data_IF_360327882681
#
_entry.id   IF_360327882681
#
_cell.length_a   1.000
_cell.length_b   1.000
_cell.length_c   1.000
_cell.angle_alpha   90.00
_cell.angle_beta   90.00
_cell.angle_gamma   90.00
#
_symmetry.space_group_name_H-M   'P 1'
#
loop_
_entity.id
_entity.type
_entity.pdbx_description
1 polymer ?
#
# COMPACT_ATOMS: atom_id res chain seq x y z
N UNK A 1 33.65 53.71 -18.81
CA UNK A 1 32.71 52.64 -19.51
C UNK A 1 31.24 52.95 -18.58
N UNK A 2 30.60 53.09 -18.66
CA UNK A 2 29.39 52.35 -18.00
C UNK A 2 29.37 51.05 -17.30
N UNK A 3 28.88 50.31 -16.17
CA UNK A 3 29.69 49.21 -16.00
C UNK A 3 28.31 48.13 -16.44
N UNK A 4 28.08 48.40 -17.48
CA UNK A 4 27.80 47.06 -18.67
C UNK A 4 28.62 46.28 -18.73
N UNK A 5 28.39 45.29 -18.12
CA UNK A 5 28.95 43.56 -17.80
C UNK A 5 28.87 43.29 -18.93
N UNK A 6 29.88 41.85 -19.47
CA UNK A 6 30.01 41.60 -20.91
C UNK A 6 28.91 40.92 -20.89
N UNK A 7 28.64 40.46 -21.97
CA UNK A 7 26.75 39.69 -21.59
C UNK A 7 25.63 40.44 -21.75
N UNK A 8 25.65 41.46 -21.14
CA UNK A 8 24.60 42.26 -20.63
C UNK A 8 23.37 42.43 -21.75
N UNK A 9 22.19 42.30 -21.73
CA UNK A 9 21.40 41.71 -22.51
C UNK A 9 19.74 43.03 -22.22
N UNK A 10 19.33 43.08 -23.01
CA UNK A 10 17.73 43.62 -23.05
C UNK A 10 17.90 44.84 -22.78
N UNK A 11 17.41 45.68 -21.79
CA UNK A 11 17.44 47.48 -21.80
C UNK A 11 18.94 47.76 -21.60
N UNK A 12 19.23 47.33 -20.57
CA UNK A 12 20.94 47.98 -20.18
C UNK A 12 21.23 48.00 -21.32
N UNK A 13 21.04 47.58 -22.69
CA UNK A 13 21.85 47.68 -23.72
C UNK A 13 21.74 49.30 -24.71
N UNK A 14 20.58 50.27 -23.99
CA UNK A 14 20.04 51.19 -23.88
C UNK A 14 21.36 52.30 -23.25
N UNK A 15 21.43 51.92 -22.29
CA UNK A 15 22.31 52.49 -21.45
C UNK A 15 23.23 53.77 -22.09
N UNK A 16 23.21 55.02 -21.56
CA UNK A 16 23.76 56.32 -22.42
C UNK A 16 24.69 56.76 -21.33
N UNK A 17 25.67 57.20 -21.82
CA UNK A 17 26.88 58.12 -20.84
C UNK A 17 26.15 59.82 -21.08
N UNK A 18 26.05 61.00 -19.84
CA UNK A 18 25.49 61.70 -20.11
C UNK A 18 26.47 62.63 -18.96
N UNK A 19 26.48 63.89 -19.32
CA UNK A 19 27.16 64.73 -18.22
C UNK A 19 25.88 65.38 -17.13
N UNK A 20 25.92 65.34 -16.01
CA UNK A 20 24.97 65.82 -15.08
C UNK A 20 25.53 66.68 -14.28
N UNK A 21 25.68 67.66 -13.45
CA UNK A 21 25.75 68.64 -12.24
C UNK A 21 27.57 68.62 -13.18
N UNK A 22 28.16 68.43 -13.73
CA UNK A 22 29.71 68.44 -14.56
C UNK A 22 30.87 67.26 -14.10
N UNK A 23 29.63 66.42 -13.80
CA UNK A 23 30.34 65.00 -13.89
C UNK A 23 29.78 64.02 -15.09
N UNK A 24 30.43 63.30 -15.35
CA UNK A 24 30.37 61.91 -15.98
C UNK A 24 29.47 60.94 -15.77
N UNK A 25 28.27 61.03 -15.85
CA UNK A 25 27.01 59.94 -15.26
C UNK A 25 26.96 58.94 -16.55
N UNK A 26 26.47 57.71 -15.93
CA UNK A 26 25.97 56.72 -16.66
C UNK A 26 24.31 56.99 -16.50
N UNK A 27 23.37 56.78 -17.72
CA UNK A 27 22.24 56.64 -17.65
C UNK A 27 21.38 55.68 -17.83
N UNK A 28 21.08 54.72 -16.58
CA UNK A 28 20.23 53.67 -17.45
C UNK A 28 18.99 53.62 -17.15
N UNK A 29 18.35 52.74 -17.84
CA UNK A 29 16.58 52.31 -18.00
C UNK A 29 15.77 52.63 -16.71
N UNK A 30 14.64 52.99 -16.61
CA UNK A 30 14.19 52.96 -15.67
C UNK A 30 14.10 51.62 -15.08
N UNK A 31 13.55 51.62 -13.50
CA UNK A 31 14.02 50.18 -12.67
C UNK A 31 15.53 49.14 -13.18
N UNK A 32 16.41 50.29 -13.52
CA UNK A 32 17.67 49.34 -13.87
C UNK A 32 18.63 50.27 -13.06
N UNK A 33 19.56 49.21 -12.15
CA UNK A 33 20.63 50.01 -11.45
C UNK A 33 20.33 51.04 -10.49
N UNK A 34 19.63 50.62 -9.71
CA UNK A 34 18.59 51.88 -8.55
C UNK A 34 19.40 52.19 -7.88
N UNK A 35 20.04 51.10 -7.51
CA UNK A 35 21.02 50.88 -6.04
C UNK A 35 22.40 52.17 -6.21
N UNK A 36 23.02 52.37 -5.15
CA UNK A 36 23.95 53.01 -5.20
C UNK A 36 25.56 53.29 -5.88
N UNK A 37 25.46 51.46 -6.50
CA UNK A 37 25.59 51.31 -8.00
C UNK A 37 25.32 50.47 -8.57
N UNK A 38 25.67 50.02 -9.98
CA UNK A 38 24.88 49.32 -10.95
C UNK A 38 25.11 47.90 -10.49
N UNK A 39 26.26 47.49 -10.07
CA UNK A 39 26.61 46.19 -9.03
C UNK A 39 26.44 45.99 -7.49
N UNK A 40 26.08 46.77 -6.93
CA UNK A 40 25.36 46.45 -6.23
C UNK A 40 23.44 46.84 -5.70
N UNK A 41 23.07 46.83 -7.25
CA UNK A 41 21.56 46.46 -7.31
C UNK A 41 21.39 45.18 -7.22
N UNK A 42 20.71 44.67 -6.32
CA UNK A 42 19.88 43.43 -6.26
C UNK A 42 19.31 42.45 -7.66
N UNK A 43 19.36 41.82 -8.50
CA UNK A 43 18.68 41.05 -9.60
C UNK A 43 17.15 40.62 -8.62
N UNK A 44 15.86 40.80 -9.17
CA UNK A 44 14.44 40.97 -9.12
C UNK A 44 14.69 39.07 -9.06
N UNK A 45 13.65 38.58 -9.66
CA UNK A 45 13.21 37.79 -10.33
C UNK A 45 12.12 37.39 -11.22
N UNK A 46 12.75 38.45 -12.28
CA UNK A 46 11.61 38.84 -13.41
C UNK A 46 11.98 38.44 -14.50
N UNK A 47 13.37 37.97 -14.86
CA UNK A 47 13.88 37.66 -16.25
C UNK A 47 14.46 38.62 -16.74
N UNK A 48 14.79 39.76 -16.04
CA UNK A 48 15.50 40.62 -16.76
C UNK A 48 17.37 40.86 -15.81
N UNK A 49 17.72 41.81 -16.46
CA UNK A 49 19.47 42.22 -15.61
C UNK A 49 19.35 43.07 -15.36
N UNK A 50 18.59 43.31 -13.85
CA UNK A 50 18.50 44.49 -13.34
C UNK A 50 19.85 45.43 -12.52
N UNK A 51 20.81 44.70 -12.48
CA UNK A 51 22.29 45.31 -12.33
C UNK A 51 22.80 44.99 -13.32
N UNK A 52 22.47 44.72 -14.98
CA UNK A 52 23.48 44.71 -16.07
C UNK A 52 24.82 44.31 -16.15
N UNK A 53 24.56 43.27 -15.38
CA UNK A 53 26.04 42.59 -14.96
C UNK A 53 25.97 41.34 -16.27
N UNK A 54 25.08 41.22 -17.01
CA UNK A 54 25.19 40.15 -17.81
C UNK A 54 24.73 38.41 -17.27
N UNK A 55 23.81 38.94 -16.70
CA UNK A 55 23.25 37.62 -15.77
C UNK A 55 22.25 37.64 -15.33
N UNK A 56 20.62 37.38 -15.97
CA UNK A 56 19.29 37.22 -15.25
C UNK A 56 19.29 36.20 -14.19
N UNK A 57 18.37 37.06 -12.92
CA UNK A 57 18.19 36.97 -11.91
C UNK A 57 19.38 36.20 -11.09
N UNK A 58 20.28 36.58 -10.88
CA UNK A 58 21.53 35.58 -10.48
C UNK A 58 21.31 35.25 -8.49
N UNK A 59 20.84 36.20 -8.10
CA UNK A 59 20.31 36.31 -6.82
C UNK A 59 19.29 34.80 -6.56
N UNK A 60 18.86 34.40 -7.44
CA UNK A 60 17.83 33.19 -7.85
C UNK A 60 18.79 32.18 -8.10
N UNK A 61 20.00 32.07 -7.87
CA UNK A 61 20.86 30.66 -9.00
C UNK A 61 21.90 30.13 -7.81
N UNK A 62 22.36 29.35 -7.87
CA UNK A 62 23.71 28.93 -6.98
C UNK A 62 25.06 29.72 -7.44
N UNK A 63 25.63 30.23 -6.42
CA UNK A 63 25.73 29.83 -4.89
C UNK A 63 24.84 30.62 -3.89
N UNK A 64 24.38 31.47 -4.69
CA UNK A 64 23.53 32.92 -3.54
C UNK A 64 21.98 32.06 -3.08
N UNK A 65 21.34 31.52 -3.80
CA UNK A 65 20.09 31.13 -3.77
C UNK A 65 20.73 29.15 -3.29
N UNK A 66 20.77 28.86 -2.19
CA UNK A 66 21.48 27.47 -2.08
C UNK A 66 19.78 26.21 -2.13
N UNK A 67 18.84 26.54 -2.44
CA UNK A 67 17.88 25.95 -2.36
C UNK A 67 16.35 26.58 -2.66
N UNK A 68 15.74 26.09 -3.97
CA UNK A 68 14.67 26.59 -4.64
C UNK A 68 15.15 27.52 -5.94
N UNK A 69 16.12 27.06 -6.28
CA UNK A 69 17.24 27.96 -6.78
C UNK A 69 16.35 27.83 -8.75
N UNK A 70 16.69 28.98 -9.45
CA UNK A 70 16.24 28.96 -10.54
C UNK A 70 16.76 27.71 -11.78
N UNK A 71 15.80 26.72 -12.10
CA UNK A 71 16.02 25.42 -12.58
C UNK A 71 16.48 24.15 -11.85
N UNK A 72 16.62 24.32 -10.40
CA UNK A 72 16.37 23.61 -9.34
C UNK A 72 15.33 22.48 -10.01
N UNK A 73 15.23 20.80 -10.18
CA UNK A 73 14.31 20.04 -10.38
C UNK A 73 13.58 19.83 -8.65
N UNK A 74 12.25 19.80 -8.59
CA UNK A 74 11.59 19.70 -7.57
C UNK A 74 10.04 18.97 -7.67
N UNK A 75 9.86 18.04 -6.47
CA UNK A 75 8.52 17.40 -6.53
C UNK A 75 7.30 18.60 -5.55
N UNK A 76 6.35 17.58 -6.08
CA UNK A 76 5.08 18.58 -5.66
C UNK A 76 4.56 18.07 -3.89
N UNK A 77 5.80 16.95 -3.64
CA UNK A 77 5.66 16.65 -1.64
C UNK A 77 7.14 16.82 -0.87
N UNK A 78 7.83 17.84 -1.65
CA UNK A 78 9.06 17.62 -1.60
C UNK A 78 9.56 18.37 -0.10
N UNK A 79 8.23 19.27 0.48
CA UNK A 79 8.30 19.17 1.63
C UNK A 79 6.68 18.86 2.18
N UNK A 80 6.78 17.87 1.92
CA UNK A 80 5.16 17.41 2.47
C UNK A 80 5.47 15.99 3.42
N UNK A 81 4.36 15.42 4.20
CA UNK A 81 4.37 14.01 4.71
C UNK A 81 3.07 13.93 5.38
N UNK A 82 2.44 12.55 4.61
CA UNK A 82 2.94 11.76 3.82
C UNK A 82 3.61 12.22 2.28
N UNK A 83 4.37 11.63 2.35
CA UNK A 83 4.42 11.62 0.43
C UNK A 83 3.33 11.65 -0.47
N UNK A 84 3.15 12.29 -1.50
CA UNK A 84 1.79 12.33 -2.33
C UNK A 84 2.31 10.88 -3.18
N UNK A 85 3.35 10.12 -3.24
CA UNK A 85 3.18 9.07 -3.49
C UNK A 85 3.10 8.84 -5.20
N UNK A 86 2.22 8.18 -5.47
CA UNK A 86 1.38 8.28 -7.29
C UNK A 86 1.20 9.48 -7.50
N UNK A 87 0.60 10.24 -7.15
CA UNK A 87 0.36 11.57 -6.92
C UNK A 87 1.08 13.03 -7.35
N UNK A 88 2.40 12.52 -7.27
CA UNK A 88 3.33 13.53 -7.17
C UNK A 88 4.07 14.14 -8.39
N UNK A 89 3.21 15.17 -8.36
CA UNK A 89 3.92 15.92 -9.48
C UNK A 89 5.68 16.09 -9.95
N UNK A 90 5.79 16.40 -10.99
CA UNK A 90 7.45 16.86 -11.27
C UNK A 90 7.72 18.34 -11.71
N UNK A 91 8.70 19.30 -11.22
CA UNK A 91 8.43 20.31 -12.30
C UNK A 91 10.39 20.97 -11.88
N UNK A 92 10.44 22.11 -11.82
CA UNK A 92 11.40 23.28 -11.59
C UNK A 92 10.83 24.34 -10.98
N UNK A 93 12.36 24.45 -10.06
CA UNK A 93 11.81 25.96 -9.59
C UNK A 93 12.16 26.40 -11.02
N UNK A 94 10.93 28.37 -11.09
CA UNK A 94 10.56 29.09 -11.62
C UNK A 94 10.55 30.45 -10.87
N UNK A 95 10.61 31.90 -11.19
CA UNK A 95 10.31 32.50 -10.57
C UNK A 95 8.46 32.98 -10.47
N UNK A 96 7.98 32.63 -9.06
CA UNK A 96 7.07 32.82 -8.75
C UNK A 96 6.24 34.70 -8.74
N UNK A 97 7.18 35.13 -8.05
CA UNK A 97 6.91 36.57 -7.98
C UNK A 97 8.16 37.35 -8.08
N UNK A 98 8.76 38.72 -8.55
CA UNK A 98 10.18 39.34 -8.55
C UNK A 98 10.56 38.98 -7.25
N UNK A 99 10.15 38.70 -6.43
CA UNK A 99 11.22 38.21 -5.23
C UNK A 99 11.15 36.98 -4.60
N UNK A 100 10.50 35.93 -5.54
CA UNK A 100 10.45 34.31 -4.77
C UNK A 100 10.55 33.57 -6.18
N UNK A 101 10.80 32.84 -5.86
CA UNK A 101 10.47 31.01 -6.59
C UNK A 101 9.65 30.21 -6.54
N UNK A 102 9.06 29.01 -7.33
CA UNK A 102 7.95 28.30 -6.53
C UNK A 102 9.01 27.18 -7.47
N UNK A 103 8.27 26.15 -7.22
CA UNK A 103 8.14 24.54 -7.79
C UNK A 103 7.22 25.09 -8.93
N UNK A 104 7.22 24.54 -10.20
CA UNK A 104 6.42 25.08 -11.09
C UNK A 104 6.53 23.56 -12.00
N UNK A 105 5.45 23.14 -12.60
CA UNK A 105 5.32 22.38 -13.87
C UNK A 105 6.18 22.94 -15.29
N UNK A 106 5.52 21.97 -16.53
CA UNK A 106 5.71 22.77 -17.61
C UNK A 106 5.30 23.53 -18.15
N UNK A 107 3.96 24.26 -17.73
CA UNK A 107 2.76 24.71 -18.05
C UNK A 107 3.33 26.11 -16.71
N UNK A 108 3.68 26.05 -15.96
CA UNK A 108 4.06 27.44 -15.27
C UNK A 108 3.20 28.03 -14.19
N UNK A 109 2.79 26.44 -13.72
CA UNK A 109 1.32 26.31 -12.79
C UNK A 109 2.04 25.60 -11.41
N UNK A 110 2.14 26.69 -10.32
CA UNK A 110 2.71 26.09 -9.11
C UNK A 110 2.39 24.75 -8.79
N UNK A 111 3.49 23.63 -8.40
CA UNK A 111 2.89 22.27 -7.83
C UNK A 111 3.20 22.09 -6.50
N UNK A 112 4.02 22.98 -5.51
CA UNK A 112 3.98 22.77 -4.50
C UNK A 112 2.26 22.38 -3.79
N UNK A 113 2.76 21.25 -2.88
CA UNK A 113 1.55 20.63 -2.15
C UNK A 113 0.11 20.65 -2.85
N UNK A 114 0.57 20.16 -4.30
CA UNK A 114 -0.59 20.00 -4.71
C UNK A 114 -0.16 18.62 -5.03
N UNK A 115 -1.60 17.70 -4.70
CA UNK A 115 -1.38 16.11 -5.78
C UNK A 115 -1.97 16.27 -6.74
N UNK A 116 -1.66 15.57 -7.96
CA UNK A 116 -2.89 15.71 -9.22
C UNK A 116 -3.60 14.64 -8.79
N UNK A 117 -4.74 14.82 -9.78
CA UNK A 117 -5.93 14.02 -9.16
C UNK A 117 -5.80 12.77 -10.10
N UNK A 118 -6.31 11.86 -9.41
CA UNK A 118 -6.33 10.28 -9.34
C UNK A 118 -6.68 9.87 -10.95
N UNK A 119 -6.20 9.03 -12.23
CA UNK A 119 -7.03 8.75 -13.14
C UNK A 119 -6.11 8.87 -14.27
N UNK A 120 -6.20 8.21 -15.82
CA UNK A 120 -5.78 7.90 -16.66
C UNK A 120 -5.83 8.95 -18.20
N UNK A 121 -6.46 9.94 -17.41
CA UNK A 121 -6.31 11.41 -18.62
C UNK A 121 -5.25 12.19 -18.13
N UNK A 122 -4.93 13.00 -19.93
CA UNK A 122 -4.07 14.16 -19.40
C UNK A 122 -4.27 14.99 -18.40
N UNK A 123 -3.37 15.57 -17.39
CA UNK A 123 -3.28 16.05 -16.40
C UNK A 123 -3.89 15.53 -15.23
N UNK A 124 -3.70 13.94 -14.73
CA UNK A 124 -4.17 13.32 -14.20
C UNK A 124 -3.24 12.47 -13.77
N UNK A 125 -2.66 11.84 -12.52
CA UNK A 125 -1.69 10.64 -12.14
C UNK A 125 -1.04 9.44 -12.30
N UNK A 126 -1.89 9.27 -13.67
CA UNK A 126 -2.03 8.29 -14.89
C UNK A 126 -2.09 6.98 -14.00
N UNK A 127 -2.70 6.70 -13.04
CA UNK A 127 -3.21 5.65 -11.97
C UNK A 127 -4.46 5.39 -12.20
N UNK A 128 -5.34 4.59 -12.30
CA UNK A 128 -6.80 4.22 -11.93
C UNK A 128 -7.18 4.31 -10.60
N UNK A 129 -8.31 5.85 -10.29
CA UNK A 129 -8.45 5.60 -8.80
C UNK A 129 -9.10 5.02 -8.10
N UNK A 130 -9.48 3.50 -8.61
CA UNK A 130 -10.08 2.31 -7.39
C UNK A 130 -8.28 2.17 -6.85
N UNK A 131 -8.48 1.88 -5.58
CA UNK A 131 -7.90 1.30 -4.64
C UNK A 131 -7.46 -0.29 -5.36
N UNK A 132 -5.90 -0.33 -5.04
CA UNK A 132 -5.36 -1.93 -5.49
C UNK A 132 -4.79 -2.38 -3.76
N UNK A 133 -4.76 -3.40 -3.77
CA UNK A 133 -3.88 -3.72 -2.73
C UNK A 133 -2.55 -3.83 -2.89
N UNK A 134 -1.67 -3.05 -2.86
CA UNK A 134 -0.20 -3.12 -3.36
C UNK A 134 0.31 -1.63 -2.40
N UNK A 135 -0.10 -1.20 -1.41
CA UNK A 135 1.06 -0.27 -0.46
C UNK A 135 0.82 0.90 -1.24
N UNK A 136 0.02 1.43 -2.21
CA UNK A 136 0.59 2.65 -2.54
C UNK A 136 -1.53 3.76 -2.64
N UNK A 137 -1.48 4.45 -2.43
CA UNK A 137 -2.21 5.69 -2.44
C UNK A 137 -2.74 5.56 -3.85
N UNK A 138 -3.81 5.16 -4.44
CA UNK A 138 -4.26 5.16 -5.89
C UNK A 138 -4.97 6.05 -6.09
N UNK A 139 -5.47 6.48 -5.26
CA UNK A 139 -6.84 7.44 -5.74
C UNK A 139 -6.64 8.60 -4.87
N UNK A 140 -5.49 9.10 -3.99
CA UNK A 140 -4.86 10.15 -4.25
C UNK A 140 -5.41 11.15 -2.75
N UNK A 141 -6.22 10.68 -1.76
CA UNK A 141 -6.65 11.18 -1.03
C UNK A 141 -6.06 11.23 0.64
N UNK A 142 -5.39 9.87 0.67
CA UNK A 142 -3.57 10.28 1.22
C UNK A 142 -3.70 9.17 2.31
N UNK A 143 -4.87 8.28 2.27
CA UNK A 143 -4.95 6.81 2.96
C UNK A 143 -4.24 5.81 1.50
N UNK A 144 -3.69 5.07 2.27
CA UNK A 144 -2.99 3.92 1.86
C UNK A 144 -4.06 2.36 1.48
N UNK A 145 -4.14 1.36 0.94
CA UNK A 145 -5.00 0.76 0.52
C UNK A 145 -6.10 0.34 1.69
N UNK A 146 -6.89 1.54 1.24
CA UNK A 146 -8.27 1.66 2.20
C UNK A 146 -9.08 0.28 2.49
N UNK A 147 -9.49 0.11 3.60
CA UNK A 147 -10.98 -1.21 3.67
C UNK A 147 -12.27 0.07 3.46
N UNK A 148 -13.23 -0.68 2.81
CA UNK A 148 -14.33 -0.11 2.75
C UNK A 148 -14.87 0.77 3.98
N UNK A 149 -14.18 0.43 4.88
CA UNK A 149 -15.06 1.34 6.51
C UNK A 149 -14.43 2.06 6.50
N UNK A 150 -13.20 2.57 5.75
CA UNK A 150 -12.37 3.65 5.41
C UNK A 150 -12.45 4.53 3.94
N UNK A 151 -12.80 4.34 3.29
CA UNK A 151 -13.13 4.28 1.89
C UNK A 151 -13.45 6.03 1.61
N UNK A 152 -12.38 6.72 2.47
CA UNK A 152 -12.39 7.71 2.37
C UNK A 152 -14.08 8.58 2.04
N UNK A 153 -14.24 9.71 0.52
CA UNK A 153 -15.13 10.40 0.57
C UNK A 153 -15.91 10.02 -1.16
N UNK A 154 -14.95 8.90 -1.59
CA UNK A 154 -15.70 8.14 -2.74
C UNK A 154 -15.89 6.55 -2.46
N UNK A 155 -17.47 6.86 -2.89
CA UNK A 155 -18.46 5.15 -2.32
C UNK A 155 -17.62 4.25 -3.39
N UNK A 156 -16.51 4.21 -4.16
CA UNK A 156 -15.98 3.02 -4.76
C UNK A 156 -14.53 2.72 -4.86
N UNK A 157 -13.41 3.78 -4.19
CA UNK A 157 -12.23 3.64 -4.37
C UNK A 157 -12.38 3.63 -2.66
N UNK A 158 -12.00 2.49 -2.79
CA UNK A 158 -11.42 1.36 -1.74
C UNK A 158 -11.10 0.08 -2.32
N UNK A 159 -10.16 -0.66 -1.79
CA UNK A 159 -9.72 -2.32 -1.66
C UNK A 159 -10.44 -2.94 -1.55
N UNK A 160 -10.98 -3.59 -3.03
CA UNK A 160 -12.10 -4.85 -3.39
C UNK A 160 -11.77 -5.90 -3.27
N UNK A 161 -11.54 -6.99 -2.41
CA UNK A 161 -11.01 -8.14 -1.77
C UNK A 161 -11.29 -9.16 -2.87
N UNK A 162 -10.83 -10.14 -3.31
CA UNK A 162 -10.77 -11.55 -4.36
C UNK A 162 -11.01 -12.18 -3.38
N UNK A 163 -12.61 -12.80 -3.86
CA UNK A 163 -13.84 -13.49 -2.59
C UNK A 163 -13.66 -14.94 -3.23
N UNK A 164 -14.60 -16.31 -3.04
CA UNK A 164 -14.94 -16.94 -3.16
C UNK A 164 -16.35 -17.17 -2.40
N UNK A 165 -17.38 -17.32 -3.53
CA UNK A 165 -19.19 -17.21 -2.48
C UNK A 165 -18.76 -19.06 -2.35
N UNK A 166 -19.17 -19.45 -1.05
CA UNK A 166 -19.11 -20.72 -0.63
C UNK A 166 -20.86 -21.11 -0.91
N UNK A 167 -21.06 -21.51 -1.96
CA UNK A 167 -22.08 -22.39 -2.48
C UNK A 167 -23.48 -21.69 -2.40
N UNK A 168 -24.81 -21.93 -1.59
CA UNK A 168 -25.62 -21.71 -1.49
C UNK A 168 -25.42 -20.63 -0.42
N UNK A 169 -24.26 -20.68 0.57
CA UNK A 169 -24.76 -20.59 2.36
C UNK A 169 -24.88 -18.67 2.21
N UNK A 170 -24.32 -18.05 1.08
CA UNK A 170 -24.62 -16.46 1.17
C UNK A 170 -23.38 -16.23 1.69
N UNK A 171 -22.38 -16.81 1.80
CA UNK A 171 -21.07 -16.65 2.11
C UNK A 171 -19.62 -16.41 1.29
N UNK A 172 -19.53 -15.33 1.21
CA UNK A 172 -17.76 -14.96 0.85
C UNK A 172 -16.93 -14.74 1.47
N UNK A 173 -15.96 -15.67 1.03
CA UNK A 173 -14.68 -16.49 1.42
C UNK A 173 -13.80 -15.82 1.33
N UNK A 174 -12.37 -15.15 1.47
CA UNK A 174 -11.05 -14.63 0.89
C UNK A 174 -10.85 -15.94 0.52
N UNK A 175 -10.53 -15.97 -1.15
CA UNK A 175 -9.46 -16.51 -1.97
C UNK A 175 -8.61 -17.18 -1.22
N UNK A 176 -7.59 -16.90 -1.14
CA UNK A 176 -6.40 -16.80 -0.38
C UNK A 176 -6.63 -16.39 1.17
N UNK A 177 -5.24 -17.00 1.78
CA UNK A 177 -5.36 -16.56 3.18
C UNK A 177 -4.61 -14.82 2.90
N UNK A 178 -5.23 -14.12 4.16
CA UNK A 178 -5.34 -12.66 4.18
C UNK A 178 -3.19 -12.52 3.86
N UNK A 179 -3.04 -11.37 3.14
CA UNK A 179 -1.92 -11.09 2.68
C UNK A 179 -1.90 -9.15 3.00
N UNK A 180 -0.50 -9.39 3.65
CA UNK A 180 -0.55 -7.49 3.80
C UNK A 180 -0.69 -6.55 2.46
N UNK A 181 -0.81 -5.41 2.42
CA UNK A 181 -0.93 -4.68 1.21
C UNK A 181 0.95 -4.54 0.50
N UNK A 182 1.88 -4.04 1.45
CA UNK A 182 3.39 -4.38 1.10
C UNK A 182 3.99 -5.78 0.71
N UNK A 183 2.95 -6.60 1.02
CA UNK A 183 3.41 -7.98 0.77
C UNK A 183 3.65 -8.49 -0.52
N UNK A 184 5.23 -9.14 -0.89
CA UNK A 184 5.50 -9.42 -2.05
C UNK A 184 5.99 -11.01 -2.03
N UNK A 185 5.99 -11.52 -3.28
CA UNK A 185 6.73 -13.28 -3.24
C UNK A 185 7.66 -13.56 -2.16
N UNK A 186 8.40 -13.14 -1.58
CA UNK A 186 9.39 -13.21 -0.35
C UNK A 186 9.61 -12.33 0.80
N UNK A 187 8.62 -11.48 0.63
CA UNK A 187 8.28 -10.95 1.69
C UNK A 187 6.86 -10.38 1.99
N UNK A 188 6.39 -10.54 3.66
CA UNK A 188 5.14 -10.70 4.11
C UNK A 188 4.62 -8.89 4.40
N UNK A 189 5.48 -8.25 4.03
CA UNK A 189 4.95 -6.50 4.23
C UNK A 189 5.07 -6.20 5.50
N UNK A 190 5.00 -5.39 5.97
CA UNK A 190 5.13 -4.59 7.68
C UNK A 190 3.38 -4.25 7.47
N UNK A 191 2.97 -4.42 8.94
CA UNK A 191 1.76 -3.76 9.51
C UNK A 191 1.31 -4.42 10.94
N UNK A 192 0.63 -4.14 11.65
CA UNK A 192 -0.29 -4.81 12.52
C UNK A 192 -1.42 -4.26 12.63
N UNK A 193 -2.18 -3.53 11.32
CA UNK A 193 -3.45 -4.27 10.99
C UNK A 193 -4.58 -3.79 11.94
N UNK A 194 -4.00 -2.55 12.95
CA UNK A 194 -5.23 -1.64 13.89
C UNK A 194 -5.44 -0.48 12.99
N UNK A 195 -7.02 -0.33 13.16
CA UNK A 195 -7.33 0.61 12.77
C UNK A 195 -8.12 1.22 13.64
N UNK A 196 -8.32 3.01 13.41
CA UNK A 196 -9.50 3.57 15.18
C UNK A 196 -10.21 4.29 14.17
N UNK A 197 -11.55 3.44 13.40
CA UNK A 197 -12.20 4.40 12.87
C UNK A 197 -13.53 5.35 13.80
N UNK A 198 -13.60 6.82 13.27
CA UNK A 198 -14.50 7.46 14.53
C UNK A 198 -15.89 6.59 14.98
N UNK A 199 -15.85 5.28 14.11
CA UNK A 199 -17.24 4.74 14.86
C UNK A 199 -16.65 2.99 15.11
N UNK A 200 -16.24 2.77 15.89
CA UNK A 200 -15.90 1.37 16.25
C UNK A 200 -17.51 0.54 15.91
N UNK A 201 -17.47 -0.40 15.22
CA UNK A 201 -18.60 -1.49 15.47
C UNK A 201 -18.21 -2.20 16.77
N UNK A 202 -19.53 -2.77 17.12
CA UNK A 202 -19.67 -3.42 18.68
C UNK A 202 -19.45 -5.18 18.75
N UNK A 203 -18.98 -5.73 17.57
CA UNK A 203 -18.14 -6.73 17.28
C UNK A 203 -16.92 -6.28 16.71
N UNK A 204 -16.30 -5.37 17.32
CA UNK A 204 -14.85 -4.88 16.39
C UNK A 204 -14.04 -4.94 17.75
N UNK A 205 -12.86 -5.69 17.92
CA UNK A 205 -12.16 -5.46 19.07
C UNK A 205 -11.14 -4.29 19.11
N UNK A 206 -11.09 -3.27 19.94
CA UNK A 206 -10.70 -2.16 20.23
C UNK A 206 -8.89 -2.38 20.41
N UNK A 207 -7.99 -1.70 19.87
CA UNK A 207 -7.13 -1.41 19.44
C UNK A 207 -6.36 -1.52 20.67
N UNK A 208 -5.58 -2.45 21.68
CA UNK A 208 -5.05 -2.07 22.54
C UNK A 208 -3.90 -0.45 22.86
N UNK A 209 -4.32 -0.13 24.16
CA UNK A 209 -3.67 1.22 24.21
C UNK A 209 -2.02 1.20 24.04
N UNK A 210 -1.49 2.40 23.95
CA UNK A 210 -0.16 2.90 23.48
C UNK A 210 0.06 1.81 22.05
N UNK A 211 -0.54 1.51 21.19
CA UNK A 211 -0.39 0.26 20.25
C UNK A 211 -0.66 1.55 19.07
N UNK A 212 0.31 1.73 17.69
CA UNK A 212 0.43 2.58 16.83
C UNK A 212 -0.57 1.89 15.78
N UNK A 213 -1.14 2.83 15.00
CA UNK A 213 -2.59 2.05 14.57
C UNK A 213 -1.57 2.46 12.68
N UNK A 214 -1.03 1.70 12.36
CA UNK A 214 -0.15 1.62 11.40
C UNK A 214 -1.71 1.28 10.19
N UNK A 215 -2.81 1.33 10.07
CA UNK A 215 -4.00 0.96 9.33
C UNK A 215 -3.60 0.33 8.05
N UNK A 216 -3.05 -0.81 8.44
CA UNK A 216 -3.02 -2.20 7.35
C UNK A 216 -4.16 -2.23 6.89
N UNK A 217 -4.34 -2.93 5.70
CA UNK A 217 -5.92 -3.69 5.06
C UNK A 217 -5.68 -5.01 4.63
N UNK A 218 -6.74 -6.13 5.11
CA UNK A 218 -6.53 -6.99 5.07
C UNK A 218 -6.98 -7.56 3.23
N UNK A 219 -5.75 -8.22 2.70
CA UNK A 219 -6.14 -8.28 1.62
C UNK A 219 -6.09 -9.87 1.11
N UNK A 220 -7.13 -10.07 -0.20
CA UNK A 220 -7.05 -11.98 -0.37
C UNK A 220 -5.72 -11.69 -2.08
N UNK A 221 -5.12 -11.56 -1.85
CA UNK A 221 -4.15 -11.61 -3.39
C UNK A 221 -2.74 -12.95 -3.65
N UNK A 222 -3.16 -13.38 -4.73
CA UNK A 222 -2.25 -14.33 -5.45
C UNK A 222 -0.67 -14.42 -5.11
N UNK A 223 0.17 -15.15 -5.41
CA UNK A 223 1.69 -14.98 -5.29
C UNK A 223 2.18 -13.93 -4.54
N UNK A 224 1.63 -13.82 -3.16
CA UNK A 224 2.01 -12.73 -1.97
C UNK A 224 2.65 -13.57 -0.68
N UNK A 225 3.35 -13.35 -0.28
CA UNK A 225 3.51 -13.81 1.56
C UNK A 225 2.48 -13.64 2.29
N UNK A 226 2.04 -14.99 2.86
CA UNK A 226 0.64 -14.40 3.92
C UNK A 226 1.19 -14.06 4.82
N UNK A 227 0.00 -13.23 5.52
CA UNK A 227 0.18 -12.55 6.78
C UNK A 227 -0.07 -13.20 8.14
N UNK A 228 1.42 -13.78 8.09
CA UNK A 228 1.69 -13.96 9.80
C UNK A 228 1.91 -13.67 11.01
N UNK A 229 2.23 -14.29 12.24
CA UNK A 229 2.31 -13.50 13.14
C UNK A 229 1.30 -12.13 13.77
N UNK A 230 -0.14 -13.19 13.69
CA UNK A 230 -1.38 -12.02 13.89
C UNK A 230 -1.66 -12.87 14.60
N UNK A 231 -2.63 -12.17 15.89
CA UNK A 231 -3.63 -12.50 17.00
C UNK A 231 -5.13 -12.85 16.38
N UNK A 232 -5.88 -13.47 17.36
CA UNK A 232 -6.97 -13.44 16.98
C UNK A 232 -7.93 -12.05 17.04
N UNK A 233 -7.25 -11.13 18.05
CA UNK A 233 -7.91 -10.02 17.82
C UNK A 233 -7.95 -8.73 16.68
N UNK A 234 -6.44 -8.83 16.25
CA UNK A 234 -5.83 -8.37 15.09
C UNK A 234 -6.50 -8.54 14.05
N UNK A 235 -6.43 -9.89 13.60
CA UNK A 235 -7.24 -11.30 12.66
C UNK A 235 -9.11 -10.23 12.45
N UNK A 236 -9.70 -10.08 13.95
CA UNK A 236 -10.93 -10.17 13.71
C UNK A 236 -10.87 -8.47 13.10
N UNK A 237 -10.23 -7.71 13.89
CA UNK A 237 -10.23 -6.30 13.75
C UNK A 237 -10.29 -5.97 12.27
N UNK A 238 -9.13 -6.53 11.66
CA UNK A 238 -8.99 -5.89 10.10
C UNK A 238 -10.14 -6.37 9.29
N UNK A 239 -10.65 -7.73 9.50
CA UNK A 239 -11.92 -8.17 8.40
C UNK A 239 -12.81 -7.44 8.84
N UNK A 240 -13.20 -6.98 9.76
CA UNK A 240 -14.91 -5.74 10.53
C UNK A 240 -14.24 -4.34 9.44
N UNK A 241 -12.79 -3.96 9.51
CA UNK A 241 -12.96 -3.50 8.60
C UNK A 241 -13.11 -3.02 7.13
N UNK A 242 -12.73 -4.58 6.64
CA UNK A 242 -12.93 -4.85 5.13
C UNK A 242 -14.57 -5.22 5.15
N UNK A 243 -15.32 -4.50 5.87
CA UNK A 243 -16.84 -4.89 5.73
C UNK A 243 -17.21 -6.25 6.28
N UNK A 244 -16.21 -7.42 6.54
CA UNK A 244 -16.87 -8.74 6.67
C UNK A 244 -16.31 -8.94 8.08
N UNK A 245 -15.39 -10.11 8.32
CA UNK A 245 -15.24 -10.40 9.95
C UNK A 245 -14.29 -11.94 9.84
N UNK A 246 -13.70 -12.04 10.95
CA UNK A 246 -12.86 -13.67 11.16
C UNK A 246 -13.97 -14.68 10.36
N UNK A 247 -13.15 -15.72 9.94
CA UNK A 247 -13.86 -16.58 9.42
C UNK A 247 -14.77 -17.76 10.76
N UNK A 248 -16.15 -17.82 10.66
CA UNK A 248 -16.27 -18.74 11.93
C UNK A 248 -16.02 -20.14 11.42
N UNK A 249 -15.60 -21.12 12.11
CA UNK A 249 -15.26 -22.51 12.58
C UNK A 249 -16.09 -23.13 11.69
N UNK A 250 -17.28 -23.47 11.49
CA UNK A 250 -17.82 -24.39 10.47
C UNK A 250 -17.95 -23.21 8.81
N UNK A 251 -17.92 -22.57 8.74
CA UNK A 251 -17.52 -21.61 7.58
C UNK A 251 -16.31 -22.44 6.90
N UNK A 252 -15.33 -22.32 7.71
CA UNK A 252 -13.86 -23.02 7.11
C UNK A 252 -13.88 -24.15 6.53
N UNK A 253 -15.08 -25.29 8.06
CA UNK A 253 -14.87 -26.15 7.62
C UNK A 253 -15.46 -26.94 6.37
N UNK A 254 -16.47 -25.82 5.90
CA UNK A 254 -17.74 -26.10 4.97
C UNK A 254 -16.50 -25.49 3.47
N UNK A 255 -16.09 -24.58 3.62
CA UNK A 255 -14.86 -24.17 2.49
C UNK A 255 -14.16 -25.35 2.12
N UNK A 256 -13.29 -25.62 3.54
CA UNK A 256 -12.32 -26.75 2.99
C UNK A 256 -13.19 -28.39 2.46
N UNK A 257 -14.47 -28.55 2.74
CA UNK A 257 -15.09 -29.87 2.38
C UNK A 257 -15.48 -29.92 1.14
N UNK A 258 -15.11 -28.19 0.67
CA UNK A 258 -15.72 -28.01 -1.36
C UNK A 258 -17.11 -28.07 -1.36
N UNK A 259 -17.62 -28.18 -2.81
CA UNK A 259 -18.72 -28.03 -2.96
C UNK A 259 -19.68 -29.45 -2.66
N UNK A 260 -18.65 -30.63 -2.62
CA UNK A 260 -19.20 -31.89 -2.52
C UNK A 260 -19.59 -32.34 -1.06
N UNK A 261 -18.95 -31.28 -0.30
CA UNK A 261 -18.70 -31.65 1.31
C UNK A 261 -18.05 -33.09 1.68
N UNK A 262 -17.76 -33.75 0.71
CA UNK A 262 -16.90 -35.14 1.46
C UNK A 262 -15.48 -34.91 1.57
N UNK A 263 -15.09 -33.64 1.17
CA UNK A 263 -13.50 -33.76 1.37
C UNK A 263 -13.06 -33.63 2.55
N UNK A 264 -11.73 -34.71 2.85
CA UNK A 264 -10.82 -34.24 4.13
C UNK A 264 -10.06 -33.20 4.18
N UNK A 265 -9.38 -32.87 2.60
CA UNK A 265 -8.53 -31.56 2.98
C UNK A 265 -8.92 -31.30 2.08
N UNK A 266 -8.15 -30.07 1.59
CA UNK A 266 -8.34 -28.98 0.08
C UNK A 266 -6.97 -29.18 -0.70
N UNK A 267 -7.46 -30.70 -1.19
CA UNK A 267 -6.44 -31.13 -1.94
C UNK A 267 -7.29 -31.53 -3.48
N UNK A 268 -7.64 -30.38 -4.06
CA UNK A 268 -8.02 -30.40 -5.35
C UNK A 268 -9.15 -31.45 -5.61
N UNK A 269 -8.82 -32.70 -6.53
CA UNK A 269 -10.04 -33.59 -6.60
C UNK A 269 -9.07 -34.69 -6.07
N UNK A 270 -8.07 -34.62 -5.20
CA UNK A 270 -7.49 -36.22 -4.00
C UNK A 270 -8.08 -36.03 -2.96
N UNK A 271 -8.86 -35.13 -2.83
CA UNK A 271 -9.33 -34.75 -1.62
C UNK A 271 -9.61 -35.75 -0.40
N UNK A 272 -9.35 -36.84 -0.70
CA UNK A 272 -9.69 -37.93 0.22
C UNK A 272 -8.95 -39.01 0.23
N UNK A 273 -7.57 -38.61 -0.28
CA UNK A 273 -6.56 -39.56 -0.22
C UNK A 273 -5.14 -38.40 0.38
N UNK A 274 -4.83 -39.44 1.55
CA UNK A 274 -3.20 -38.10 1.72
C UNK A 274 -2.28 -39.20 1.36
N UNK A 275 -0.79 -38.88 0.92
CA UNK A 275 0.53 -39.71 0.38
C UNK A 275 1.21 -38.59 0.94
N UNK A 276 2.32 -39.23 1.57
CA UNK A 276 3.45 -38.67 1.63
C UNK A 276 4.95 -39.49 1.34
N UNK A 277 5.29 -38.56 0.29
CA UNK A 277 6.34 -38.41 -0.54
C UNK A 277 7.22 -37.18 0.14
N UNK A 278 8.19 -37.47 0.00
CA UNK A 278 9.25 -36.34 0.55
C UNK A 278 9.31 -34.94 -0.67
N UNK A 279 8.48 -35.37 -1.89
CA UNK A 279 8.49 -33.90 -2.40
C UNK A 279 6.61 -33.85 -2.88
N UNK A 280 6.33 -33.98 -2.02
CA UNK A 280 4.51 -33.95 -1.83
C UNK A 280 4.09 -32.01 -2.18
N UNK A 281 3.78 -32.53 -3.43
CA UNK A 281 3.02 -31.31 -4.11
C UNK A 281 1.76 -30.45 -4.16
N UNK A 282 0.81 -32.16 -3.22
CA UNK A 282 0.11 -31.53 -3.21
C UNK A 282 -0.60 -29.95 -2.56
N UNK A 283 -0.37 -29.55 -1.15
CA UNK A 283 -0.02 -28.87 -0.89
C UNK A 283 1.08 -28.81 0.47
N UNK A 284 1.45 -26.95 0.90
CA UNK A 284 2.42 -26.93 1.85
C UNK A 284 2.19 -27.71 3.40
N UNK A 285 2.52 -28.55 3.44
CA UNK A 285 2.52 -28.99 4.77
C UNK A 285 3.70 -30.06 5.09
N UNK A 286 4.38 -29.64 6.06
CA UNK A 286 5.66 -30.07 6.92
C UNK A 286 5.56 -31.96 6.83
N UNK A 287 6.68 -32.13 6.67
CA UNK A 287 8.31 -31.71 5.69
C UNK A 287 8.08 -31.50 4.28
N UNK A 288 8.28 -30.33 4.00
CA UNK A 288 7.68 -30.15 2.50
C UNK A 288 9.22 -29.03 1.96
N UNK A 289 10.16 -29.84 1.38
CA UNK A 289 11.54 -29.31 0.22
C UNK A 289 10.48 -28.89 -0.89
N UNK A 290 10.33 -27.30 -1.00
CA UNK A 290 10.33 -26.38 -1.69
C UNK A 290 11.18 -25.70 -2.88
N UNK A 291 12.85 -26.13 -2.23
CA UNK A 291 13.92 -26.01 -2.90
C UNK A 291 14.69 -26.67 -2.97
N UNK A 292 14.16 -27.92 -3.71
CA UNK A 292 15.57 -28.94 -4.04
C UNK A 292 16.91 -28.77 -4.59
N UNK A 293 17.31 -26.88 -4.80
CA UNK A 293 18.57 -26.94 -5.01
C UNK A 293 19.43 -26.69 -4.08
N UNK A 294 18.88 -26.23 -2.69
CA UNK A 294 19.27 -26.14 -1.57
C UNK A 294 19.51 -27.35 -1.41
N UNK A 295 20.46 -28.02 -0.27
CA UNK A 295 20.88 -29.44 0.69
C UNK A 295 19.99 -29.28 1.51
N UNK A 296 19.65 -30.48 2.18
CA UNK A 296 18.18 -30.22 2.74
C UNK A 296 16.96 -30.02 2.73
N UNK A 297 15.95 -30.43 3.57
CA UNK A 297 14.25 -29.84 3.59
C UNK A 297 14.49 -28.70 4.02
N UNK A 298 13.82 -27.50 3.46
CA UNK A 298 13.65 -25.75 3.58
C UNK A 298 12.51 -25.72 4.34
N UNK A 299 11.20 -26.53 4.61
CA UNK A 299 10.43 -26.43 5.59
C UNK A 299 9.68 -25.07 5.70
N UNK A 300 8.65 -24.36 5.08
CA UNK A 300 8.88 -22.95 4.60
C UNK A 300 7.79 -22.37 4.00
N UNK A 301 7.69 -20.92 4.62
CA UNK A 301 6.05 -20.34 4.23
C UNK A 301 6.11 -19.96 2.93
N UNK A 302 5.28 -20.47 2.04
CA UNK A 302 5.05 -20.02 0.14
C UNK A 302 4.35 -18.69 0.08
N UNK A 303 4.32 -17.93 -1.16
CA UNK A 303 3.28 -17.56 -1.36
C UNK A 303 1.98 -18.30 -1.64
N UNK A 304 1.22 -17.20 -1.30
CA UNK A 304 -0.64 -17.76 -1.40
C UNK A 304 -0.66 -18.13 -2.95
N UNK A 305 -1.36 -18.95 -3.10
CA UNK A 305 -1.74 -20.31 -4.32
C UNK A 305 -0.37 -20.00 -4.99
N UNK A 306 1.07 -20.65 -4.60
CA UNK A 306 1.80 -20.94 -5.17
C UNK A 306 2.29 -22.12 -6.17
N UNK A 307 2.69 -21.71 -7.27
CA UNK A 307 3.18 -22.83 -8.57
C UNK A 307 3.66 -24.21 -8.15
N UNK A 308 4.20 -24.07 -6.96
CA UNK A 308 4.87 -24.99 -5.97
C UNK A 308 4.16 -25.92 -5.84
N UNK A 309 2.79 -25.71 -5.25
CA UNK A 309 1.77 -26.75 -4.79
C UNK A 309 0.48 -26.22 -5.92
N UNK A 310 0.30 -27.00 -6.59
CA UNK A 310 -1.12 -26.21 -7.98
C UNK A 310 -1.95 -26.72 -7.46
N UNK A 311 -2.00 -27.97 -6.35
CA UNK A 311 -3.37 -28.63 -6.13
C UNK A 311 -3.75 -28.36 -5.18
N UNK A 312 -2.74 -27.06 -4.67
CA UNK A 312 -3.69 -26.81 -2.92
C UNK A 312 -4.72 -26.04 -2.52
N UNK A 313 -5.90 -26.44 -3.00
CA UNK A 313 -7.45 -25.72 -3.33
C UNK A 313 -8.86 -26.76 -2.80
N UNK A 314 -9.57 -25.57 -2.08
CA UNK A 314 -10.50 -26.62 -2.57
C UNK A 314 -11.42 -25.98 -3.48
N UNK A 315 -12.08 -26.69 -4.23
CA UNK A 315 -13.00 -26.91 -5.66
C UNK A 315 -14.78 -26.03 -5.16
N UNK A 316 -14.74 -24.52 -5.65
CA UNK A 316 -15.50 -24.40 -5.58
C UNK A 316 -16.75 -24.12 -6.38
N UNK A 317 -16.24 -24.95 -7.53
CA UNK A 317 -16.91 -24.80 -8.94
C UNK A 317 -16.78 -24.11 -10.46
N UNK A 318 -15.58 -23.38 -10.18
CA UNK A 318 -14.80 -22.77 -11.36
C UNK A 318 -13.31 -23.08 -11.02
N UNK A 319 -12.08 -23.02 -11.89
CA UNK A 319 -11.40 -22.13 -11.71
C UNK A 319 -11.04 -20.86 -11.04
N UNK A 320 -11.68 -19.57 -11.05
CA UNK A 320 -12.27 -18.71 -10.30
C UNK A 320 -12.77 -18.75 -8.96
N UNK A 321 -13.50 -20.13 -8.77
CA UNK A 321 -13.65 -20.35 -7.67
C UNK A 321 -13.12 -21.50 -6.82
N UNK A 322 -12.07 -21.01 -6.34
CA UNK A 322 -11.38 -22.20 -5.99
C UNK A 322 -10.60 -21.36 -4.81
N UNK A 323 -10.44 -22.03 -3.46
CA UNK A 323 -9.86 -21.37 -2.06
C UNK A 323 -8.86 -22.27 -1.78
N UNK A 324 -7.77 -21.26 -2.16
CA UNK A 324 -6.49 -21.74 -1.97
C UNK A 324 -5.99 -21.96 -0.66
N UNK A 325 -4.79 -22.81 -0.26
CA UNK A 325 -4.23 -22.73 1.19
C UNK A 325 -5.02 -23.45 2.07
N UNK A 326 -6.47 -23.56 2.36
CA UNK A 326 -6.77 -24.13 3.41
C UNK A 326 -6.14 -25.58 4.44
N UNK A 327 -5.23 -25.74 3.27
CA UNK A 327 -4.51 -27.48 3.99
C UNK A 327 -2.83 -26.97 4.03
N UNK A 328 -2.07 -26.51 5.21
CA UNK A 328 -0.91 -26.30 5.00
C UNK A 328 -0.88 -24.96 4.78
N UNK A 329 0.17 -24.47 4.61
CA UNK A 329 0.63 -23.21 4.81
C UNK A 329 0.64 -22.15 5.81
N UNK A 330 -0.39 -21.60 6.18
CA UNK A 330 -0.87 -21.18 7.62
C UNK A 330 -1.74 -21.84 8.44
N UNK A 331 -1.29 -22.18 9.24
CA UNK A 331 -2.90 -22.42 10.06
C UNK A 331 -3.55 -21.16 10.41
N UNK A 332 -5.09 -21.06 9.98
CA UNK A 332 -5.91 -19.89 9.86
C UNK A 332 -7.10 -20.12 11.57
N UNK A 333 -6.58 -18.86 12.10
CA UNK A 333 -7.53 -18.07 13.35
C UNK A 333 -9.01 -18.37 12.71
N UNK A 334 -9.84 -18.78 13.21
CA UNK A 334 -11.46 -19.14 13.15
C UNK A 334 -12.02 -18.62 14.75
N UNK A 335 -12.96 -18.09 14.55
CA UNK A 335 -14.04 -17.92 15.37
C UNK A 335 -14.27 -18.93 16.21
N UNK A 336 -14.31 -19.16 17.81
CA UNK A 336 -14.61 -20.72 18.53
C UNK A 336 -15.87 -21.31 17.55
N UNK A 337 -15.60 -22.72 17.65
CA UNK A 337 -17.03 -23.20 16.91
C UNK A 337 -18.16 -23.03 18.29
N UNK A 338 -19.43 -22.96 17.68
CA UNK A 338 -20.68 -22.42 19.05
C UNK A 338 -21.69 -23.08 18.24
N UNK A 339 -22.62 -23.15 19.01
CA UNK A 339 -24.07 -23.46 18.46
C UNK A 339 -24.85 -21.90 17.82
N UNK A 340 -25.08 -22.59 16.58
CA UNK A 340 -25.68 -21.59 16.10
C UNK A 340 -24.65 -20.84 14.77
N UNK A 341 -23.93 -21.24 15.08
CA UNK A 341 -22.48 -20.76 14.28
C UNK A 341 -22.21 -18.94 14.08
N UNK A 342 -22.05 -18.95 15.83
CA UNK A 342 -21.80 -17.46 16.33
C UNK A 342 -20.30 -16.83 15.24
N UNK A 343 -20.75 -15.30 15.08
CA UNK A 343 -19.02 -14.80 14.69
C UNK A 343 -18.31 -14.47 16.26
N UNK A 344 -17.48 -13.93 15.40
CA UNK A 344 -16.67 -13.41 16.51
C UNK A 344 -17.36 -12.18 17.22
N UNK A 345 -17.38 -11.57 18.66
CA UNK A 345 -17.16 -10.17 19.15
C UNK A 345 -16.10 -10.04 18.98
N UNK A 346 -16.32 -8.50 19.72
CA UNK A 346 -14.71 -7.72 20.75
C UNK A 346 -14.93 -8.13 21.88
N UNK A 347 -15.49 -9.06 22.68
CA UNK A 347 -15.37 -9.34 23.74
C UNK A 347 -14.61 -11.12 23.95
N UNK A 348 -14.61 -11.77 22.39
CA UNK A 348 -14.29 -13.07 22.01
C UNK A 348 -12.54 -13.30 22.26
N UNK A 349 -12.40 -14.04 23.68
CA UNK A 349 -10.87 -14.31 23.99
C UNK A 349 -10.45 -15.79 23.75
N UNK A 350 -11.13 -16.65 23.16
CA UNK A 350 -10.55 -17.52 22.84
C UNK A 350 -11.09 -17.88 21.00
N UNK A 351 -9.82 -18.77 20.10
CA UNK A 351 -9.69 -18.46 18.79
C UNK A 351 -9.48 -20.61 18.76
N UNK A 352 -9.95 -20.42 16.94
CA UNK A 352 -9.50 -21.76 16.90
C UNK A 352 -8.65 -21.97 15.93
N UNK A 353 -7.59 -22.62 15.69
CA UNK A 353 -6.65 -22.80 14.72
C UNK A 353 -7.32 -24.28 13.89
N UNK A 354 -7.09 -23.61 12.05
CA UNK A 354 -7.36 -24.76 11.34
C UNK A 354 -6.33 -25.16 10.37
N UNK A 355 -6.46 -26.31 9.76
CA UNK A 355 -5.81 -26.09 8.21
C UNK A 355 -4.30 -26.86 8.08
N UNK A 356 -3.33 -26.75 9.53
CA UNK A 356 -2.12 -27.00 9.64
C UNK A 356 -1.63 -26.11 8.65
N UNK A 357 -0.28 -26.33 9.21
CA UNK A 357 0.64 -24.90 8.26
C UNK A 357 2.01 -26.05 7.86
N UNK A 358 2.96 -25.01 7.22
CA UNK A 358 4.17 -25.96 6.78
C UNK A 358 5.11 -26.54 7.99
N UNK A 359 4.82 -26.92 8.75
CA UNK A 359 5.76 -27.22 9.63
C UNK A 359 4.81 -28.11 10.58
N UNK A 360 3.69 -28.91 10.28
CA UNK A 360 2.53 -29.77 10.57
C UNK A 360 3.15 -31.16 9.94
N UNK A 361 4.18 -31.20 11.03
CA UNK A 361 4.82 -32.78 10.38
C UNK A 361 4.16 -33.69 11.16
N UNK A 362 2.81 -34.24 10.54
CA UNK A 362 1.75 -35.29 10.99
C UNK A 362 1.72 -36.03 9.39
N UNK A 363 2.56 -37.52 9.70
CA UNK A 363 2.45 -38.35 8.51
C UNK A 363 0.76 -38.95 8.35
N UNK A 364 0.26 -38.86 8.71
CA UNK A 364 -1.17 -39.24 8.36
C UNK A 364 -2.22 -38.04 7.97
N UNK A 365 -1.65 -36.69 8.27
CA UNK A 365 -2.39 -35.25 7.55
C UNK A 365 -3.31 -35.22 8.17
N UNK A 366 -3.86 -36.04 9.26
CA UNK A 366 -4.98 -35.10 10.22
C UNK A 366 -5.13 -34.24 10.88
N UNK A 367 -3.84 -33.58 11.33
CA UNK A 367 -3.73 -32.77 12.21
C UNK A 367 -3.92 -31.36 11.12
N UNK A 368 -3.88 -31.73 9.82
CA UNK A 368 -4.43 -30.61 8.81
C UNK A 368 -5.85 -31.01 8.06
N UNK A 369 -6.19 -31.55 8.67
CA UNK A 369 -8.01 -32.50 7.90
C UNK A 369 -8.56 -31.14 8.28
N UNK A 370 -9.99 -30.99 7.32
CA UNK A 370 -11.03 -29.81 7.56
C UNK A 370 -11.59 -29.63 8.64
N UNK A 371 -11.94 -31.11 9.59
CA UNK A 371 -12.59 -31.12 10.81
C UNK A 371 -11.82 -31.30 12.16
N UNK A 372 -10.14 -30.87 12.04
CA UNK A 372 -9.54 -30.87 12.92
C UNK A 372 -9.33 -29.65 13.56
N UNK A 373 -10.39 -29.81 15.11
CA UNK A 373 -10.36 -28.43 15.83
C UNK A 373 -9.58 -28.85 16.85
N UNK A 374 -8.45 -29.05 17.26
CA UNK A 374 -7.76 -29.52 18.57
C UNK A 374 -7.28 -28.14 19.18
N UNK A 375 -6.85 -27.70 18.33
CA UNK A 375 -5.63 -26.32 18.71
C UNK A 375 -6.98 -25.41 19.01
N UNK A 376 -6.62 -24.90 20.32
CA UNK A 376 -7.66 -23.99 20.84
C UNK A 376 -6.91 -22.69 21.73
N UNK A 377 -6.66 -21.49 21.18
CA UNK A 377 -5.57 -20.78 21.66
C UNK A 377 -6.21 -19.13 22.18
N UNK A 378 -5.92 -18.81 23.00
CA UNK A 378 -5.96 -17.05 23.69
C UNK A 378 -5.75 -16.23 22.55
N UNK A 379 -6.58 -14.87 22.83
CA UNK A 379 -6.78 -13.88 22.30
C UNK A 379 -5.21 -13.44 22.29
N UNK A 380 -4.20 -13.35 22.92
CA UNK A 380 -2.89 -13.32 22.69
C UNK A 380 -1.60 -14.08 21.73
N UNK A 381 -2.48 -14.89 21.42
CA UNK A 381 -1.49 -16.21 20.48
C UNK A 381 -1.42 -16.00 18.72
N UNK A 382 0.02 -15.66 18.88
CA UNK A 382 0.46 -15.71 17.51
C UNK A 382 1.49 -16.33 17.03
N UNK A 383 1.87 -16.96 16.33
CA UNK A 383 3.55 -17.24 15.80
C UNK A 383 3.79 -17.20 14.28
N UNK A 384 4.75 -17.49 13.65
CA UNK A 384 5.18 -17.45 12.39
C UNK A 384 4.44 -18.40 11.70
N UNK A 385 3.65 -19.58 11.78
CA UNK A 385 3.10 -20.03 11.23
C UNK A 385 1.02 -19.91 11.43
N UNK A 386 1.16 -18.61 11.91
CA UNK A 386 -0.52 -18.62 11.98
C UNK A 386 -1.16 -16.92 11.58
N UNK A 387 -1.60 -17.51 10.25
CA UNK A 387 -2.07 -16.50 9.79
C UNK A 387 -3.99 -16.41 10.11
N UNK A 388 -4.86 -15.95 9.12
CA UNK A 388 -6.40 -15.85 8.93
C UNK A 388 -6.87 -15.47 7.43
N UNK A 389 -7.60 -15.65 7.75
CA UNK A 389 -8.95 -14.85 6.01
C UNK A 389 -9.78 -14.41 6.52
N UNK A 390 -10.64 -13.73 6.19
CA UNK A 390 -12.29 -12.99 6.43
C UNK A 390 -12.89 -13.71 5.48
N UNK A 391 -14.28 -13.37 6.10
CA UNK A 391 -15.71 -14.19 5.75
C UNK A 391 -16.59 -12.78 5.58
N UNK A 392 -17.72 -13.03 4.49
CA UNK A 392 -18.73 -12.02 4.68
C UNK A 392 -19.94 -12.49 3.90
N UNK A 393 -21.02 -11.86 4.79
CA UNK A 393 -22.06 -12.19 4.92
C UNK A 393 -23.10 -11.59 3.57
N UNK A 394 -22.20 -10.59 2.85
CA UNK A 394 -23.14 -10.50 1.55
C UNK A 394 -21.88 -10.45 0.37
N UNK A 395 -21.83 -9.97 -0.57
CA UNK A 395 -20.66 -9.91 -2.12
C UNK A 395 -20.16 -8.44 -1.60
N UNK A 396 -18.92 -8.62 -1.22
CA UNK A 396 -18.02 -7.42 -0.31
C UNK A 396 -17.05 -6.57 -1.52
N UNK A 397 -18.19 -6.65 -3.12
CA UNK A 397 -17.20 -6.22 -3.80
C UNK A 397 -18.07 -5.00 -4.56
N UNK A 398 -19.70 -4.93 -3.87
CA UNK A 398 -20.15 -3.95 -4.17
C UNK A 398 -20.45 -2.45 -3.68
#
# INVERSE_FOLDING_TARGET
MCGIGAGATGACLTTQVACDQGAWKCTYPAGHCTGASCAATPDTCDGLDNNCNGNLDENYKPPILNQGYLGQVCASDDNVTPKHGLCQQTGTYKCATTSTTSCQNAAGVTIANVKLPCGTLAGQSGYPCDETCDGQDNDCDGVVDEPVRAKGTNATYWVKPNVVRLGSQSVWMFRYEATRPGATQTTPGTGNGWWRSATMLTNQPTPPSGTTLDKTTACSVNNKVPWFNISGPEAQHVCVEMGGRLCRNSEWQSSCRSTTGSCRWGFANSCSTFNTTTNWTTCNLGPFDFNTTLAGNQDGLLPTGSSLVPSCYSNWGSTTARVNDLTGNLRELTCPPGTGNPACTAATSNFTLMGGAFNTADPTGEGAACDFTFYNVSSSFKLFDVGFRCCFDADPTI
#
